data_IF_790158058775
#
_entry.id   IF_790158058775
#
_cell.length_a   1.000
_cell.length_b   1.000
_cell.length_c   1.000
_cell.angle_alpha   90.00
_cell.angle_beta   90.00
_cell.angle_gamma   90.00
#
_symmetry.space_group_name_H-M   'P 1'
#
loop_
_entity.id
_entity.type
_entity.pdbx_description
1 polymer ?
#
# COMPACT_ATOMS: atom_id res chain seq x y z
N UNK A 1 -35.71 7.14 22.94
CA UNK A 1 -33.83 7.38 22.25
C UNK A 1 -34.19 5.56 21.94
N UNK A 2 -33.11 5.40 21.14
CA UNK A 2 -32.91 3.76 20.78
C UNK A 2 -32.52 3.29 21.74
N UNK A 3 -32.95 2.09 22.37
CA UNK A 3 -32.69 1.59 23.13
C UNK A 3 -31.97 0.27 22.72
N UNK A 4 -32.02 -0.05 21.22
CA UNK A 4 -31.25 -1.37 20.96
C UNK A 4 -30.97 -0.80 19.62
N UNK A 5 -30.06 -1.79 18.69
CA UNK A 5 -29.99 -1.72 17.11
C UNK A 5 -29.50 -3.20 17.10
N UNK A 6 -30.24 -3.66 15.79
CA UNK A 6 -29.79 -5.09 16.06
C UNK A 6 -29.27 -5.35 14.41
N UNK A 7 -28.30 -5.72 14.22
CA UNK A 7 -27.53 -5.89 12.98
C UNK A 7 -28.04 -7.24 12.13
N UNK A 8 -28.23 -7.02 11.03
CA UNK A 8 -29.19 -8.50 10.02
C UNK A 8 -28.31 -7.97 8.97
N UNK A 9 -27.32 -9.46 8.59
CA UNK A 9 -26.83 -9.96 6.79
C UNK A 9 -27.49 -10.83 6.43
N UNK A 10 -27.46 -10.36 5.24
CA UNK A 10 -28.40 -11.55 4.35
C UNK A 10 -27.99 -11.45 2.73
N UNK A 11 -27.39 -12.63 1.94
CA UNK A 11 -27.28 -12.37 0.68
C UNK A 11 -28.20 -12.33 0.27
N UNK A 12 -28.54 -11.61 -1.38
CA UNK A 12 -29.13 -11.58 -2.17
C UNK A 12 -29.28 -11.06 -2.95
N UNK A 13 -28.68 -12.56 -4.14
CA UNK A 13 -28.68 -12.91 -5.51
C UNK A 13 -27.15 -12.72 -5.57
N UNK A 14 -26.50 -11.61 -6.49
CA UNK A 14 -25.51 -11.14 -6.36
C UNK A 14 -25.12 -9.91 -5.17
N UNK A 15 -25.66 -9.33 -4.46
CA UNK A 15 -25.51 -8.11 -3.46
C UNK A 15 -25.61 -9.19 -1.97
N UNK A 16 -24.68 -8.75 -1.09
CA UNK A 16 -24.92 -8.46 0.76
C UNK A 16 -25.82 -7.59 1.01
N UNK A 17 -27.01 -7.81 1.29
CA UNK A 17 -28.00 -6.88 2.99
C UNK A 17 -27.22 -6.75 4.13
N UNK A 18 -26.62 -5.34 4.89
CA UNK A 18 -26.19 -5.35 5.68
C UNK A 18 -27.43 -3.93 6.48
N UNK A 19 -28.56 -4.77 6.59
CA UNK A 19 -29.39 -3.70 7.78
C UNK A 19 -28.95 -3.39 9.56
N UNK A 20 -28.98 -2.51 9.45
CA UNK A 20 -29.06 -2.09 11.25
C UNK A 20 -30.68 -1.65 11.10
N UNK A 21 -31.11 -2.35 12.32
CA UNK A 21 -32.60 -2.44 12.27
C UNK A 21 -33.09 -1.70 14.08
N UNK A 22 -33.71 -0.68 13.69
CA UNK A 22 -33.62 -0.35 15.49
C UNK A 22 -35.91 0.15 15.66
N UNK A 23 -36.27 0.11 16.56
CA UNK A 23 -37.49 0.47 16.48
C UNK A 23 -37.50 1.95 17.44
N UNK A 24 -38.60 2.66 16.61
CA UNK A 24 -38.65 4.43 17.14
C UNK A 24 -38.53 5.41 16.00
N UNK A 25 -37.93 5.94 16.01
CA UNK A 25 -38.45 7.28 15.21
C UNK A 25 -37.61 7.02 13.58
N UNK A 26 -37.88 7.57 12.94
CA UNK A 26 -37.76 7.02 11.22
C UNK A 26 -36.76 8.06 10.97
N UNK A 27 -35.45 7.86 10.09
CA UNK A 27 -34.58 9.31 9.75
C UNK A 27 -35.23 10.33 8.65
N UNK A 28 -35.05 10.87 8.52
CA UNK A 28 -35.37 11.76 7.51
C UNK A 28 -34.60 11.66 6.27
N UNK A 29 -35.28 12.23 4.81
CA UNK A 29 -33.93 11.91 4.40
C UNK A 29 -32.55 12.96 4.20
N UNK A 30 -33.00 13.58 4.30
CA UNK A 30 -31.96 14.55 4.38
C UNK A 30 -30.89 14.66 5.44
N UNK A 31 -31.15 13.92 6.59
CA UNK A 31 -30.49 13.11 7.70
C UNK A 31 -29.21 12.30 7.10
N UNK A 32 -29.77 11.68 5.93
CA UNK A 32 -29.59 10.44 5.39
C UNK A 32 -28.14 10.96 4.06
N UNK A 33 -28.40 12.12 3.57
CA UNK A 33 -27.35 12.82 2.50
C UNK A 33 -26.42 13.30 3.65
N UNK A 34 -27.05 14.13 5.03
CA UNK A 34 -25.73 14.52 5.32
C UNK A 34 -25.13 13.27 5.83
N UNK A 35 -25.66 12.09 6.44
CA UNK A 35 -24.43 10.87 7.16
C UNK A 35 -23.68 10.40 5.98
N UNK A 36 -23.93 10.80 4.63
CA UNK A 36 -23.38 9.95 3.54
C UNK A 36 -22.11 11.17 3.11
N UNK A 37 -22.10 12.70 3.63
CA UNK A 37 -20.63 13.84 3.43
C UNK A 37 -20.24 13.39 4.36
N UNK A 38 -20.69 13.55 5.29
CA UNK A 38 -19.86 13.40 7.16
C UNK A 38 -19.11 12.49 7.40
N UNK A 39 -17.96 12.98 7.69
CA UNK A 39 -17.02 12.11 8.06
C UNK A 39 -16.97 11.22 9.18
N UNK A 40 -16.88 10.01 9.46
CA UNK A 40 -16.78 9.00 10.00
C UNK A 40 -16.02 9.04 11.53
N UNK A 41 -16.63 9.26 12.30
CA UNK A 41 -16.21 8.97 13.94
C UNK A 41 -16.14 7.24 13.96
N UNK A 42 -15.09 6.92 14.41
CA UNK A 42 -15.20 5.58 14.96
C UNK A 42 -14.45 6.13 16.69
N UNK A 43 -15.48 5.49 17.91
CA UNK A 43 -14.88 6.03 19.12
C UNK A 43 -14.48 7.46 19.16
N UNK A 44 -13.50 7.67 19.62
CA UNK A 44 -12.87 8.63 20.08
C UNK A 44 -12.14 9.56 18.34
N UNK A 45 -11.93 8.39 17.52
CA UNK A 45 -11.04 8.99 16.59
C UNK A 45 -11.98 9.83 15.34
N UNK A 46 -12.03 10.31 14.97
CA UNK A 46 -12.01 10.82 13.85
C UNK A 46 -11.00 10.28 12.20
N UNK A 47 -11.98 9.82 11.44
CA UNK A 47 -11.61 9.45 10.28
C UNK A 47 -12.20 10.56 9.24
N UNK A 48 -10.97 10.51 7.85
CA UNK A 48 -11.47 11.51 7.02
C UNK A 48 -12.55 11.04 6.12
N UNK A 49 -13.05 9.30 5.99
CA UNK A 49 -13.54 8.79 5.10
C UNK A 49 -15.09 9.15 5.77
N UNK A 50 -15.89 9.54 4.51
CA UNK A 50 -17.27 9.26 4.67
C UNK A 50 -17.96 8.26 3.86
N UNK A 51 -19.41 7.92 4.33
CA UNK A 51 -20.32 6.33 3.74
C UNK A 51 -20.15 7.03 2.91
N UNK A 52 -19.94 7.89 2.01
CA UNK A 52 -20.20 7.74 0.39
C UNK A 52 -18.61 7.62 -0.43
N UNK A 53 -17.65 7.61 0.66
CA UNK A 53 -16.83 7.17 -0.40
C UNK A 53 -16.44 5.67 -0.04
N UNK A 54 -16.83 4.93 1.40
CA UNK A 54 -16.95 3.60 1.40
C UNK A 54 -17.79 2.92 0.41
N UNK A 55 -19.14 3.89 0.05
CA UNK A 55 -20.34 3.04 -0.71
C UNK A 55 -19.43 3.10 -2.05
N UNK A 56 -18.84 4.32 -3.18
CA UNK A 56 -18.58 4.50 -4.00
C UNK A 56 -16.73 3.45 -4.19
N UNK A 57 -16.16 3.06 -3.56
CA UNK A 57 -15.24 2.08 -3.12
C UNK A 57 -15.76 0.98 -3.15
N UNK A 58 -17.03 0.40 -2.65
CA UNK A 58 -17.56 -1.16 -3.30
C UNK A 58 -18.43 -1.60 -4.03
N UNK A 59 -18.91 -0.32 -5.01
CA UNK A 59 -19.55 -0.41 -5.55
C UNK A 59 -21.37 -0.17 -4.78
N UNK A 60 -21.47 0.22 -3.52
CA UNK A 60 -22.17 -0.25 -2.68
C UNK A 60 -23.47 0.87 -2.99
N UNK A 61 -25.12 0.70 -2.44
CA UNK A 61 -25.87 1.80 -1.88
C UNK A 61 -26.56 1.69 -1.04
N UNK A 62 -27.01 2.60 -0.40
CA UNK A 62 -27.39 3.30 0.58
C UNK A 62 -28.81 3.99 1.21
N UNK A 63 -29.79 2.96 1.95
CA UNK A 63 -31.05 3.94 2.07
C UNK A 63 -31.55 3.67 3.67
N UNK A 64 -32.56 4.69 4.02
CA UNK A 64 -33.15 4.03 5.26
C UNK A 64 -34.66 3.24 4.52
N UNK A 65 -35.75 2.73 5.29
CA UNK A 65 -36.43 2.50 4.81
C UNK A 65 -37.42 2.36 6.53
N UNK A 66 -38.33 2.51 6.79
CA UNK A 66 -39.83 2.24 7.76
C UNK A 66 -40.83 1.44 7.30
N UNK A 67 -41.06 0.57 8.20
CA UNK A 67 -42.28 -0.51 8.13
C UNK A 67 -43.18 0.34 9.51
N UNK A 68 -44.14 1.78 8.82
CA UNK A 68 -45.43 2.35 9.53
C UNK A 68 -46.37 1.41 10.94
N UNK A 69 -46.43 0.36 10.48
CA UNK A 69 -47.22 -0.90 11.49
C UNK A 69 -46.27 -1.43 12.79
N UNK A 70 -45.30 -1.22 12.53
CA UNK A 70 -44.48 -2.27 13.00
C UNK A 70 -43.75 -1.08 13.98
N UNK A 71 -43.54 0.07 13.65
CA UNK A 71 -42.70 1.30 13.93
C UNK A 71 -41.18 0.79 14.30
N UNK A 72 -40.78 0.13 12.93
CA UNK A 72 -39.48 -0.41 12.66
C UNK A 72 -38.92 0.36 11.49
N UNK A 73 -37.91 0.69 11.65
CA UNK A 73 -36.83 1.10 10.73
C UNK A 73 -35.69 0.63 10.66
N UNK A 74 -35.04 0.86 9.75
CA UNK A 74 -33.73 0.06 9.33
C UNK A 74 -32.88 1.19 8.17
N UNK A 75 -31.67 1.24 8.54
CA UNK A 75 -30.26 1.85 7.86
C UNK A 75 -30.11 0.50 6.61
N UNK A 76 -30.23 0.22 5.59
CA UNK A 76 -30.12 -0.52 4.61
C UNK A 76 -28.53 -0.25 3.67
N UNK A 77 -27.56 -1.52 3.82
CA UNK A 77 -26.18 -0.81 3.03
C UNK A 77 -26.11 -1.86 1.93
N UNK A 78 -26.29 -2.28 0.52
CA UNK A 78 -26.32 -3.06 -0.52
C UNK A 78 -24.79 -3.07 -1.15
N UNK A 79 -23.89 -4.16 -1.14
CA UNK A 79 -22.97 -3.89 -1.33
C UNK A 79 -22.46 -5.77 -2.18
N UNK A 80 -22.02 -4.87 -3.34
CA UNK A 80 -22.11 -6.47 -4.77
C UNK A 80 -21.41 -7.21 -3.67
N UNK A 81 -21.94 -9.12 -3.77
CA UNK A 81 -21.07 -10.20 -3.55
C UNK A 81 -19.89 -10.05 -4.13
N UNK A 82 -18.64 -9.34 -4.22
CA UNK A 82 -17.85 -10.27 -4.82
C UNK A 82 -17.79 -11.68 -5.70
N UNK A 83 -17.04 -11.92 -6.93
CA UNK A 83 -17.24 -12.86 -7.23
C UNK A 83 -16.65 -14.18 -5.37
N UNK A 84 -17.15 -15.35 -5.46
CA UNK A 84 -16.40 -15.85 -4.35
C UNK A 84 -14.86 -16.13 -5.06
N UNK A 85 -13.74 -15.36 -4.20
CA UNK A 85 -12.61 -15.55 -4.49
C UNK A 85 -12.08 -17.63 -4.58
N UNK A 86 -11.98 -17.67 -5.75
CA UNK A 86 -11.67 -18.98 -5.47
C UNK A 86 -10.81 -19.70 -4.92
N UNK A 87 -11.36 -20.17 -3.80
CA UNK A 87 -10.59 -20.55 -2.64
C UNK A 87 -9.28 -21.58 -3.40
N UNK A 88 -8.48 -20.82 -3.95
CA UNK A 88 -7.28 -21.18 -4.39
C UNK A 88 -6.71 -22.23 -3.25
N UNK A 89 -6.74 -23.54 -3.36
CA UNK A 89 -6.00 -24.57 -2.53
C UNK A 89 -4.72 -23.76 -2.36
N UNK A 90 -4.42 -23.36 -0.67
CA UNK A 90 -3.11 -22.85 -0.89
C UNK A 90 -2.24 -23.97 -0.50
N UNK A 91 -1.83 -24.63 -1.89
CA UNK A 91 -0.85 -25.77 -1.66
C UNK A 91 -0.26 -25.71 -3.78
N UNK A 92 0.17 -24.73 -3.53
CA UNK A 92 1.63 -23.93 -4.34
C UNK A 92 2.78 -24.09 -3.41
N UNK A 93 3.56 -24.70 -4.49
CA UNK A 93 4.91 -24.83 -3.51
C UNK A 93 5.46 -23.42 -2.96
N UNK A 94 5.65 -23.35 -1.72
CA UNK A 94 6.73 -21.92 -1.10
C UNK A 94 7.10 -21.44 -2.12
N UNK A 95 6.42 -20.33 -3.19
CA UNK A 95 7.64 -19.43 -3.94
C UNK A 95 8.44 -18.84 -3.13
N UNK A 96 9.80 -18.87 -3.59
CA UNK A 96 10.36 -18.36 -2.54
C UNK A 96 9.82 -16.75 -2.57
N UNK A 97 9.48 -16.17 -1.78
CA UNK A 97 9.42 -15.05 -1.81
C UNK A 97 10.82 -13.71 -2.19
N UNK A 98 11.10 -12.93 -3.12
CA UNK A 98 11.73 -12.19 -3.00
C UNK A 98 12.54 -12.22 -1.77
N UNK A 99 14.07 -12.75 -2.08
CA UNK A 99 14.99 -12.79 -0.98
C UNK A 99 15.47 -11.12 -0.37
N UNK A 100 14.95 -11.61 1.38
CA UNK A 100 15.43 -10.47 1.80
C UNK A 100 16.88 -9.64 1.63
N UNK A 101 16.96 -8.54 0.92
CA UNK A 101 17.99 -8.19 0.24
C UNK A 101 18.79 -7.20 1.04
N UNK A 102 19.70 -7.42 1.34
CA UNK A 102 21.16 -6.42 2.85
C UNK A 102 21.90 -5.66 1.60
N UNK A 103 22.12 -6.03 1.01
CA UNK A 103 23.77 -5.71 0.14
C UNK A 103 23.65 -4.77 -0.46
N UNK A 104 22.76 -3.57 -0.29
CA UNK A 104 22.27 -2.45 -0.16
C UNK A 104 22.23 -1.58 0.93
N UNK A 105 23.70 -0.22 0.92
CA UNK A 105 23.30 0.65 1.93
C UNK A 105 22.52 1.62 1.77
N UNK A 106 21.07 1.13 2.36
CA UNK A 106 19.71 2.15 2.35
C UNK A 106 19.93 3.67 2.92
N UNK A 107 21.29 3.63 3.86
CA UNK A 107 21.33 5.16 4.82
C UNK A 107 22.65 5.60 4.40
N UNK A 108 23.29 5.06 3.20
CA UNK A 108 24.40 6.07 2.23
C UNK A 108 24.27 7.36 2.20
N UNK A 109 22.79 7.75 1.79
CA UNK A 109 21.92 8.94 1.49
C UNK A 109 21.66 9.86 2.99
N UNK A 110 22.00 9.47 4.18
CA UNK A 110 21.07 9.99 5.13
C UNK A 110 22.06 11.34 5.50
N UNK A 111 22.61 11.69 4.86
CA UNK A 111 23.12 13.14 4.38
C UNK A 111 22.34 13.88 3.61
N UNK A 112 21.22 13.42 3.06
CA UNK A 112 20.36 13.97 2.07
C UNK A 112 19.32 14.45 3.16
N UNK A 113 19.40 13.22 4.31
CA UNK A 113 18.17 13.70 5.18
C UNK A 113 18.40 14.64 5.89
N UNK A 114 19.77 15.16 6.21
CA UNK A 114 19.98 16.36 7.52
C UNK A 114 18.86 17.50 7.63
N UNK A 115 18.34 18.30 6.35
CA UNK A 115 17.11 19.13 6.22
C UNK A 115 15.90 18.58 7.01
N UNK A 116 15.64 17.34 6.71
CA UNK A 116 14.53 16.26 6.78
C UNK A 116 14.55 15.74 8.00
N UNK A 117 15.69 15.48 8.97
CA UNK A 117 16.02 14.56 10.02
C UNK A 117 14.67 15.07 10.77
N UNK A 118 14.62 16.30 11.56
CA UNK A 118 13.72 16.67 12.29
C UNK A 118 12.38 16.89 12.26
N UNK A 119 11.72 16.56 10.61
CA UNK A 119 10.36 17.03 10.19
C UNK A 119 9.56 15.81 10.87
N UNK A 120 8.45 15.50 11.08
CA UNK A 120 7.89 14.54 11.66
C UNK A 120 7.34 13.93 10.51
N UNK A 121 7.38 12.47 10.49
CA UNK A 121 6.58 11.70 9.64
C UNK A 121 5.50 11.77 9.20
N UNK A 122 4.43 12.60 9.96
CA UNK A 122 3.04 12.75 9.26
C UNK A 122 3.04 14.00 8.31
N UNK A 123 3.96 14.61 8.42
CA UNK A 123 4.08 16.38 7.49
C UNK A 123 4.70 16.03 6.33
N UNK A 124 5.77 15.10 6.03
CA UNK A 124 6.36 15.12 5.03
C UNK A 124 5.80 14.01 3.91
N UNK A 125 6.12 14.79 2.29
CA UNK A 125 5.98 14.35 1.27
C UNK A 125 6.36 12.56 0.84
N UNK A 126 5.89 11.88 0.48
CA UNK A 126 6.81 10.28 -0.22
C UNK A 126 6.00 9.68 -1.32
N UNK A 127 6.98 9.29 -2.17
CA UNK A 127 7.16 8.59 -2.89
C UNK A 127 7.35 7.13 -2.61
N UNK A 128 5.64 6.43 -2.89
CA UNK A 128 6.20 4.94 -1.93
C UNK A 128 6.43 4.20 -3.59
N UNK A 129 6.72 3.11 -3.70
CA UNK A 129 6.97 2.81 -5.04
C UNK A 129 7.64 1.20 -4.91
N UNK A 130 7.50 0.35 -5.66
CA UNK A 130 7.97 -1.07 -6.31
C UNK A 130 8.17 -1.17 -7.47
N UNK A 131 9.24 -2.45 -7.46
CA UNK A 131 9.47 -2.52 -9.31
C UNK A 131 9.32 -4.51 -9.42
N UNK A 132 9.16 -4.65 -10.94
CA UNK A 132 8.82 -5.95 -10.99
C UNK A 132 10.25 -6.42 -12.07
N UNK A 133 10.77 -7.09 -12.00
CA UNK A 133 12.07 -7.32 -12.66
C UNK A 133 12.04 -8.72 -13.24
N UNK A 134 13.35 -8.87 -14.12
CA UNK A 134 13.63 -9.92 -15.16
C UNK A 134 13.99 -11.84 -14.24
N UNK A 135 14.72 -11.26 -12.50
CA UNK A 135 15.23 -12.20 -11.90
C UNK A 135 15.49 -11.63 -9.96
N UNK A 136 16.23 -12.01 -9.63
CA UNK A 136 16.84 -11.51 -7.97
C UNK A 136 18.03 -10.93 -8.16
N UNK A 137 18.62 -10.93 -9.20
CA UNK A 137 20.45 -11.04 -9.13
C UNK A 137 20.56 -9.79 -9.93
N UNK A 138 20.24 -8.63 -9.60
CA UNK A 138 20.44 -7.10 -10.14
C UNK A 138 22.22 -6.98 -10.68
N UNK A 139 22.76 -7.83 -9.76
CA UNK A 139 24.19 -7.75 -10.00
C UNK A 139 24.53 -8.86 -11.33
N UNK A 140 23.77 -9.88 -11.28
CA UNK A 140 23.78 -10.35 -12.40
C UNK A 140 23.65 -10.20 -13.59
N UNK A 141 22.90 -9.25 -13.66
CA UNK A 141 22.36 -8.24 -14.64
C UNK A 141 20.99 -9.01 -14.72
N UNK A 142 19.88 -8.79 -13.93
CA UNK A 142 18.75 -9.00 -14.03
C UNK A 142 18.32 -7.33 -14.16
N UNK A 143 17.25 -7.40 -14.84
CA UNK A 143 16.86 -5.96 -14.93
C UNK A 143 14.92 -5.59 -14.78
N UNK A 144 14.92 -4.26 -14.61
CA UNK A 144 13.47 -3.69 -14.19
C UNK A 144 12.47 -3.87 -15.58
N UNK A 145 11.43 -4.15 -15.22
CA UNK A 145 10.06 -4.74 -16.97
C UNK A 145 9.13 -3.69 -16.09
N UNK A 146 9.22 -3.38 -14.49
CA UNK A 146 7.97 -2.37 -14.24
C UNK A 146 8.32 -1.90 -13.26
N UNK A 147 7.95 -0.38 -13.63
CA UNK A 147 8.17 0.69 -11.91
C UNK A 147 6.08 1.04 -11.81
N UNK A 148 6.22 0.87 -10.56
CA UNK A 148 5.08 1.32 -10.26
C UNK A 148 5.09 2.28 -9.01
N UNK A 149 4.59 3.33 -8.93
CA UNK A 149 4.71 4.47 -7.69
C UNK A 149 3.49 5.71 -7.37
N UNK A 150 3.11 5.70 -6.58
CA UNK A 150 2.05 6.82 -5.64
C UNK A 150 2.67 7.51 -4.81
N UNK A 151 2.23 8.64 -4.82
CA UNK A 151 2.26 9.61 -4.24
C UNK A 151 1.90 9.43 -2.87
N UNK A 152 2.18 10.07 -1.59
CA UNK A 152 1.31 10.14 -0.18
C UNK A 152 2.05 11.64 0.32
N UNK A 153 0.69 12.67 0.70
CA UNK A 153 0.68 13.89 0.92
C UNK A 153 0.27 13.99 2.24
N UNK A 154 0.54 14.92 3.42
CA UNK A 154 -0.41 14.98 4.10
C UNK A 154 -1.21 14.01 4.87
N UNK A 155 -0.19 12.84 4.84
CA UNK A 155 -0.88 11.33 5.41
C UNK A 155 -1.64 11.04 4.72
N UNK A 156 -2.29 11.56 3.40
CA UNK A 156 -3.23 10.76 2.08
C UNK A 156 -2.39 10.20 1.12
N UNK A 157 -2.95 8.70 0.75
CA UNK A 157 -2.31 8.03 -0.42
C UNK A 157 -3.28 8.96 -1.65
N UNK A 158 -2.91 9.58 -2.46
CA UNK A 158 -3.27 10.26 -3.80
C UNK A 158 -3.74 9.23 -4.79
N UNK A 159 -4.59 8.47 -5.09
CA UNK A 159 -4.56 7.36 -5.79
C UNK A 159 -4.98 7.95 -7.23
N UNK A 160 -4.46 8.77 -7.62
CA UNK A 160 -4.28 9.77 -8.88
C UNK A 160 -3.19 10.38 -9.61
N UNK A 161 -2.02 10.73 -8.32
CA UNK A 161 -1.01 10.63 -8.93
C UNK A 161 0.15 9.15 -8.91
N UNK A 162 0.15 8.36 -9.85
CA UNK A 162 0.65 7.67 -9.77
C UNK A 162 1.58 7.68 -11.02
N UNK A 163 2.70 6.57 -10.57
CA UNK A 163 3.57 6.56 -12.00
C UNK A 163 3.08 5.13 -11.87
N UNK A 164 3.17 4.76 -13.27
CA UNK A 164 2.91 3.39 -14.05
C UNK A 164 3.80 3.02 -15.12
N UNK A 165 4.72 2.18 -15.19
CA UNK A 165 5.60 2.20 -16.92
C UNK A 165 5.74 0.79 -16.71
N UNK A 166 5.98 0.17 -17.51
CA UNK A 166 5.95 -1.00 -18.08
C UNK A 166 7.75 -1.07 -18.58
N UNK A 167 8.51 -1.30 -18.59
CA UNK A 167 9.88 -1.47 -19.48
C UNK A 167 10.54 -2.31 -20.17
N UNK A 168 10.96 -2.01 -21.32
CA UNK A 168 11.50 -2.92 -21.87
C UNK A 168 12.94 -3.23 -21.29
N UNK A 169 12.81 -4.93 -21.42
CA UNK A 169 15.12 -4.94 -20.29
C UNK A 169 15.81 -5.43 -21.34
N UNK A 170 15.55 -5.21 -22.45
CA UNK A 170 16.24 -5.55 -24.20
C UNK A 170 17.19 -6.72 -23.36
N UNK A 171 16.38 -7.69 -22.40
CA UNK A 171 16.45 -9.31 -22.32
C UNK A 171 15.32 -10.23 -22.42
N UNK A 172 15.70 -11.44 -22.30
CA UNK A 172 14.57 -12.28 -22.41
C UNK A 172 14.33 -12.37 -21.03
N UNK A 173 12.60 -12.12 -20.36
CA UNK A 173 12.20 -12.58 -18.89
C UNK A 173 12.35 -14.28 -19.41
N UNK A 174 12.60 -14.66 -17.63
CA UNK A 174 12.40 -15.63 -17.34
C UNK A 174 11.16 -16.23 -17.55
N UNK A 175 10.91 -17.63 -17.04
CA UNK A 175 9.37 -18.46 -17.01
C UNK A 175 8.78 -18.40 -15.63
N UNK A 176 9.81 -18.13 -14.90
CA UNK A 176 9.55 -17.92 -13.16
C UNK A 176 9.26 -16.67 -12.35
N UNK A 177 9.94 -15.71 -13.27
CA UNK A 177 9.57 -14.39 -13.15
C UNK A 177 7.86 -13.93 -13.94
N UNK A 178 7.67 -14.70 -15.22
CA UNK A 178 6.43 -14.37 -15.66
C UNK A 178 5.71 -15.06 -14.88
N UNK A 179 5.56 -15.79 -13.96
CA UNK A 179 4.64 -16.58 -13.60
C UNK A 179 4.61 -16.00 -12.06
N UNK A 180 5.37 -15.28 -11.68
CA UNK A 180 5.38 -13.99 -10.10
C UNK A 180 4.37 -12.71 -10.91
N UNK A 181 4.45 -12.38 -11.51
CA UNK A 181 4.17 -11.19 -11.75
C UNK A 181 3.47 -11.03 -13.06
N UNK A 182 3.17 -12.12 -14.11
CA UNK A 182 2.37 -11.99 -14.96
C UNK A 182 2.50 -11.69 -16.61
N UNK A 183 3.88 -10.50 -16.78
CA UNK A 183 4.03 -9.67 -17.34
C UNK A 183 4.57 -10.22 -18.58
N UNK A 184 4.06 -10.94 -19.75
CA UNK A 184 5.05 -11.51 -21.04
C UNK A 184 6.08 -10.87 -21.31
N UNK A 185 7.13 -11.66 -22.35
CA UNK A 185 7.60 -10.61 -23.29
C UNK A 185 7.20 -10.09 -24.24
N UNK A 186 6.20 -10.86 -24.52
CA UNK A 186 5.31 -9.65 -25.80
C UNK A 186 4.86 -8.16 -25.29
N UNK A 187 4.65 -8.17 -24.15
CA UNK A 187 4.41 -6.60 -23.85
C UNK A 187 5.41 -5.92 -23.59
N UNK A 188 6.47 -6.21 -23.73
CA UNK A 188 7.67 -5.65 -23.11
C UNK A 188 8.60 -5.06 -24.51
N UNK A 189 8.01 -5.44 -25.45
CA UNK A 189 8.73 -5.49 -26.59
C UNK A 189 8.55 -4.08 -27.13
N UNK A 190 7.91 -3.32 -27.27
CA UNK A 190 7.92 -1.95 -27.52
C UNK A 190 7.55 -0.72 -26.44
N UNK A 191 7.77 -1.57 -25.13
CA UNK A 191 8.28 -0.22 -24.07
C UNK A 191 9.83 0.21 -24.28
N UNK A 192 9.21 1.48 -23.41
CA UNK A 192 10.21 2.49 -23.37
C UNK A 192 11.56 1.65 -22.64
N UNK A 193 12.93 1.99 -22.77
CA UNK A 193 13.64 1.00 -22.09
C UNK A 193 14.29 2.13 -20.61
N UNK A 194 14.91 1.28 -19.85
CA UNK A 194 15.11 2.22 -18.20
C UNK A 194 15.61 3.49 -18.23
N UNK A 195 17.10 3.78 -19.49
CA UNK A 195 17.28 4.76 -19.55
C UNK A 195 16.73 6.02 -19.91
N UNK A 196 15.04 5.62 -20.48
CA UNK A 196 13.98 6.56 -21.30
C UNK A 196 13.40 6.81 -19.92
N UNK A 197 12.88 5.63 -18.85
CA UNK A 197 11.93 5.72 -18.12
C UNK A 197 12.80 6.24 -16.55
N UNK A 198 13.64 6.01 -16.60
CA UNK A 198 14.40 6.80 -15.05
C UNK A 198 14.30 8.44 -14.89
N UNK A 199 14.71 8.87 -16.11
CA UNK A 199 14.42 10.62 -15.82
C UNK A 199 13.46 10.91 -15.69
N UNK A 200 11.87 10.25 -15.75
CA UNK A 200 10.42 10.37 -15.49
C UNK A 200 10.40 9.84 -14.29
N UNK A 201 10.55 8.84 -13.62
CA UNK A 201 10.54 8.50 -12.23
C UNK A 201 11.02 9.58 -11.27
N UNK A 202 12.40 9.67 -11.96
CA UNK A 202 13.61 10.62 -11.16
C UNK A 202 12.55 12.02 -10.44
N UNK A 203 11.35 12.87 -11.73
CA UNK A 203 11.00 14.09 -11.34
C UNK A 203 10.01 13.30 -11.11
N UNK A 204 9.31 12.39 -10.64
CA UNK A 204 7.97 11.94 -10.19
C UNK A 204 8.38 11.77 -8.69
N UNK A 205 10.09 11.36 -8.64
CA UNK A 205 10.60 11.49 -6.95
C UNK A 205 11.20 12.79 -6.11
N UNK A 206 11.03 13.92 -7.07
CA UNK A 206 11.52 14.98 -6.65
C UNK A 206 10.69 15.69 -5.42
N UNK A 207 11.05 16.41 -4.60
CA UNK A 207 10.88 16.80 -3.33
C UNK A 207 10.36 15.55 -2.23
N UNK A 208 10.49 14.24 -2.58
CA UNK A 208 10.04 13.45 -1.82
C UNK A 208 10.97 12.25 -0.53
N UNK A 209 10.59 11.66 0.38
CA UNK A 209 11.18 10.48 0.94
C UNK A 209 10.59 9.12 0.11
N UNK A 210 11.91 8.50 -0.44
CA UNK A 210 11.51 7.22 -0.85
C UNK A 210 10.67 6.16 0.41
N UNK A 211 10.08 5.32 -0.38
CA UNK A 211 9.04 4.39 0.85
C UNK A 211 9.35 3.37 -0.24
N UNK A 212 9.65 2.13 0.12
CA UNK A 212 9.40 0.49 -0.82
C UNK A 212 9.46 -0.47 0.82
N UNK A 213 8.82 -1.66 0.20
CA UNK A 213 8.78 -2.68 0.71
C UNK A 213 10.17 -3.57 0.62
N UNK A 214 11.30 -3.98 1.47
CA UNK A 214 12.26 -4.72 1.34
C UNK A 214 13.34 -3.51 0.30
N UNK A 215 13.18 -2.53 0.51
CA UNK A 215 13.72 -1.11 -0.16
C UNK A 215 15.14 -1.53 -0.93
N UNK A 216 15.74 -1.89 -0.15
CA UNK A 216 17.38 -2.40 -0.79
C UNK A 216 17.36 -3.01 -2.07
N UNK A 217 16.41 -3.39 -2.10
CA UNK A 217 16.45 -4.67 -3.55
C UNK A 217 16.30 -3.92 -4.52
N UNK A 218 14.62 -3.06 -4.67
CA UNK A 218 14.55 -2.26 -5.61
C UNK A 218 15.57 -1.14 -5.87
N UNK A 219 16.23 -0.08 -4.80
CA UNK A 219 17.18 0.55 -4.85
C UNK A 219 18.59 0.23 -5.28
N UNK A 220 18.74 -1.35 -5.50
CA UNK A 220 19.83 -1.96 -5.68
C UNK A 220 20.26 -1.51 -7.45
N UNK A 221 18.49 -2.30 -8.20
CA UNK A 221 18.59 -1.91 -9.57
C UNK A 221 18.52 -0.75 -9.99
N UNK A 222 18.32 0.24 -9.20
CA UNK A 222 18.23 1.77 -9.54
C UNK A 222 20.08 2.03 -9.63
N UNK A 223 20.43 1.65 -8.39
CA UNK A 223 21.49 2.13 -8.12
C UNK A 223 22.53 1.76 -9.60
N UNK A 224 22.38 0.52 -9.78
CA UNK A 224 22.79 -0.18 -10.99
C UNK A 224 23.15 0.20 -12.08
N UNK A 225 22.00 1.33 -12.63
CA UNK A 225 21.50 2.23 -13.80
C UNK A 225 22.12 3.46 -13.61
N UNK A 226 22.85 3.96 -12.27
CA UNK A 226 23.61 5.45 -12.28
C UNK A 226 24.71 5.68 -13.72
N UNK A 227 25.26 4.29 -13.62
CA UNK A 227 26.86 4.55 -14.51
C UNK A 227 26.39 4.84 -15.93
N UNK A 228 25.50 3.96 -16.14
CA UNK A 228 24.62 4.02 -18.02
C UNK A 228 23.66 5.15 -18.12
N UNK A 229 22.72 5.88 -16.78
CA UNK A 229 22.25 6.94 -17.17
C UNK A 229 22.69 8.17 -16.61
N UNK A 230 23.45 8.14 -15.92
CA UNK A 230 23.53 9.57 -14.91
C UNK A 230 22.55 9.86 -13.83
N UNK A 231 21.36 9.02 -14.03
CA UNK A 231 20.94 9.00 -13.11
C UNK A 231 20.86 8.61 -11.33
N UNK A 232 20.57 9.70 -10.84
CA UNK A 232 20.78 9.15 -8.97
C UNK A 232 20.01 9.28 -8.64
N UNK A 233 19.44 8.83 -7.40
CA UNK A 233 18.34 8.74 -6.45
C UNK A 233 18.75 9.25 -4.94
N UNK A 234 18.99 10.05 -4.63
CA UNK A 234 19.39 10.53 -3.63
C UNK A 234 18.75 11.01 -2.17
N UNK A 235 17.50 10.92 -2.42
CA UNK A 235 16.48 11.11 -1.24
C UNK A 235 16.39 9.93 -0.20
N UNK A 236 16.24 10.23 0.88
CA UNK A 236 16.01 9.23 2.06
C UNK A 236 15.05 8.51 1.77
N UNK A 237 15.12 6.99 2.11
CA UNK A 237 14.86 5.78 2.03
C UNK A 237 14.13 5.53 3.00
N UNK A 238 12.67 5.13 3.61
CA UNK A 238 12.49 4.11 4.70
C UNK A 238 11.96 2.66 3.67
N UNK A 239 11.95 1.65 4.36
CA UNK A 239 11.88 0.52 4.39
C UNK A 239 10.34 0.43 5.12
N UNK A 240 9.51 -0.32 4.32
CA UNK A 240 8.11 -0.94 5.25
C UNK A 240 8.79 -2.03 6.16
N UNK A 241 9.60 -2.56 5.48
CA UNK A 241 9.91 -4.16 6.17
C UNK A 241 10.60 -3.90 7.39
N UNK A 242 11.76 -2.68 7.35
CA UNK A 242 12.26 -2.95 8.68
C UNK A 242 11.71 -2.32 9.54
N UNK A 243 10.81 -1.68 9.45
CA UNK A 243 9.67 -0.26 10.19
C UNK A 243 8.62 -1.23 10.87
N UNK A 244 8.49 -2.56 9.98
CA UNK A 244 7.55 -3.48 10.49
C UNK A 244 8.11 -4.25 11.52
N UNK A 245 9.77 -4.79 11.47
CA UNK A 245 10.37 -4.83 12.55
C UNK A 245 10.20 -4.20 13.99
N UNK A 246 10.81 -3.03 13.81
CA UNK A 246 10.43 -2.04 14.70
C UNK A 246 9.60 -2.02 15.89
N UNK A 247 8.26 -2.20 14.98
CA UNK A 247 7.17 -2.44 15.75
C UNK A 247 6.54 -3.46 16.38
N UNK A 248 7.15 -4.70 15.54
CA UNK A 248 6.82 -5.88 16.15
C UNK A 248 7.93 -6.81 15.92
N UNK A 249 8.79 -6.56 16.94
CA UNK A 249 9.98 -7.55 16.82
C UNK A 249 9.84 -8.68 17.45
N UNK A 250 8.58 -9.16 17.72
CA UNK A 250 8.34 -10.77 18.12
C UNK A 250 7.61 -11.02 17.00
N UNK A 251 7.94 -10.72 15.55
CA UNK A 251 7.27 -11.31 14.86
C UNK A 251 8.26 -12.11 13.82
N UNK A 252 8.34 -12.98 13.21
CA UNK A 252 9.32 -14.00 12.62
C UNK A 252 9.01 -13.28 10.65
N UNK A 253 8.32 -13.10 10.46
CA UNK A 253 7.44 -12.28 9.05
C UNK A 253 7.09 -11.29 8.89
N UNK A 254 8.10 -10.67 8.30
CA UNK A 254 8.04 -9.38 8.41
C UNK A 254 7.37 -9.19 6.24
N UNK A 255 7.50 -10.25 5.25
CA UNK A 255 6.53 -9.99 4.10
C UNK A 255 5.66 -9.30 4.05
N UNK A 256 5.59 -8.30 2.61
CA UNK A 256 4.29 -7.70 2.46
C UNK A 256 2.80 -8.09 2.83
N UNK A 257 2.75 -9.44 2.74
CA UNK A 257 1.52 -9.86 2.77
C UNK A 257 1.03 -9.84 4.35
N UNK A 258 1.83 -10.88 5.14
CA UNK A 258 2.29 -10.93 6.20
C UNK A 258 1.79 -9.80 7.23
N UNK A 259 2.72 -8.37 6.48
CA UNK A 259 2.52 -7.03 7.13
C UNK A 259 0.92 -6.33 6.98
N UNK A 260 0.95 -6.88 5.98
CA UNK A 260 -0.50 -6.00 5.31
C UNK A 260 -1.59 -7.03 5.85
N UNK A 261 -1.83 -7.62 6.36
CA UNK A 261 -2.54 -8.82 6.99
C UNK A 261 -2.32 -8.24 8.27
N UNK A 262 -1.47 -8.53 9.22
CA UNK A 262 -1.36 -8.03 10.68
C UNK A 262 -1.60 -6.76 10.88
N UNK A 263 -1.67 -5.37 9.82
CA UNK A 263 -2.11 -3.86 9.66
C UNK A 263 -3.67 -4.02 9.25
N UNK A 264 -4.23 -5.35 8.43
CA UNK A 264 -5.87 -4.87 8.38
C UNK A 264 -5.72 -4.01 6.67
N UNK A 265 -4.50 -4.37 6.05
CA UNK A 265 -4.53 -3.97 4.72
C UNK A 265 -5.38 -4.99 3.73
N UNK A 266 -6.25 -4.40 2.82
CA UNK A 266 -6.37 -5.04 1.87
C UNK A 266 -5.88 -5.20 0.53
N UNK A 267 -5.26 -6.54 0.03
CA UNK A 267 -4.40 -6.61 -0.97
C UNK A 267 -4.66 -6.87 -2.09
N UNK A 268 -4.63 -5.86 -3.00
CA UNK A 268 -5.47 -5.82 -4.50
C UNK A 268 -4.38 -5.59 -4.93
N UNK A 269 -4.83 -6.41 -6.50
CA UNK A 269 -3.48 -5.96 -7.53
C UNK A 269 -2.05 -6.30 -7.09
N UNK A 270 -1.94 -7.63 -6.58
CA UNK A 270 -0.48 -8.13 -5.92
C UNK A 270 0.37 -8.84 -7.01
N UNK A 271 1.17 -8.48 -7.23
CA UNK A 271 2.63 -8.82 -8.08
C UNK A 271 2.15 -7.86 -9.45
N UNK A 272 1.69 -6.71 -9.67
CA UNK A 272 2.03 -5.44 -10.23
C UNK A 272 2.64 -4.29 -9.47
N UNK A 273 3.59 -3.85 -10.02
CA UNK A 273 4.36 -2.84 -9.17
C UNK A 273 3.73 -1.79 -8.62
N UNK A 274 2.91 -1.16 -9.15
CA UNK A 274 1.71 -0.49 -8.91
C UNK A 274 0.67 -0.62 -7.76
N UNK A 275 0.34 -1.91 -7.75
CA UNK A 275 -0.62 -2.74 -7.22
C UNK A 275 0.48 -2.73 -5.67
N UNK A 276 1.74 -3.11 -5.43
CA UNK A 276 2.64 -3.69 -4.80
C UNK A 276 2.48 -2.35 -3.98
N UNK A 277 3.09 -1.29 -4.63
CA UNK A 277 3.46 0.22 -4.30
C UNK A 277 1.83 0.43 -3.11
N UNK A 278 0.66 0.59 -3.92
CA UNK A 278 -0.77 0.79 -3.38
C UNK A 278 -0.52 0.44 -2.02
N UNK A 279 -0.10 -1.01 -1.91
CA UNK A 279 -0.52 -1.98 -0.47
C UNK A 279 0.45 -1.18 0.37
N UNK A 280 2.05 -1.33 -0.11
CA UNK A 280 3.05 -0.72 0.72
C UNK A 280 2.92 0.53 1.31
N UNK A 281 1.84 2.03 0.91
CA UNK A 281 1.74 3.20 0.85
C UNK A 281 0.49 3.17 2.14
N UNK A 282 -0.41 2.01 1.69
CA UNK A 282 -1.34 1.84 3.16
C UNK A 282 -1.38 1.18 4.34
N UNK A 283 0.27 0.34 3.95
CA UNK A 283 1.17 -0.04 4.90
C UNK A 283 1.96 0.79 5.66
N UNK A 284 2.66 2.10 5.20
CA UNK A 284 3.48 2.49 5.77
C UNK A 284 2.22 3.55 6.52
N UNK A 285 1.03 4.10 6.41
CA UNK A 285 0.52 5.14 6.77
C UNK A 285 -0.11 4.78 8.36
N UNK A 286 -0.52 3.35 8.29
CA UNK A 286 -0.57 2.53 9.58
C UNK A 286 0.82 2.82 10.21
N UNK A 287 1.59 2.24 9.96
CA UNK A 287 2.99 1.99 10.56
C UNK A 287 3.54 3.84 11.12
N UNK A 288 3.31 4.92 10.58
CA UNK A 288 3.52 6.06 11.24
C UNK A 288 2.74 6.30 12.56
N UNK A 289 1.41 5.63 12.98
CA UNK A 289 1.06 6.18 14.46
C UNK A 289 1.88 4.59 15.63
N UNK A 290 1.95 3.60 14.60
CA UNK A 290 2.62 2.72 15.44
C UNK A 290 3.94 3.06 16.18
N UNK A 291 4.74 3.72 15.13
CA UNK A 291 6.25 4.31 15.28
C UNK A 291 5.78 4.96 16.89
N UNK A 292 4.99 6.11 16.24
CA UNK A 292 4.58 7.14 17.33
C UNK A 292 4.39 6.55 18.42
N UNK A 293 3.70 5.76 19.16
CA UNK A 293 3.57 4.97 20.22
C UNK A 293 5.06 4.17 20.75
N UNK A 294 5.81 4.06 19.71
CA UNK A 294 7.46 3.76 20.14
C UNK A 294 8.21 5.37 20.52
N UNK A 295 7.69 6.63 20.44
CA UNK A 295 8.70 7.89 20.69
C UNK A 295 9.23 8.29 18.87
N UNK A 296 8.77 7.33 18.14
CA UNK A 296 9.20 7.66 16.46
C UNK A 296 8.65 8.42 15.94
N UNK A 297 9.27 9.53 15.78
CA UNK A 297 7.92 10.66 15.11
C UNK A 297 8.74 11.28 13.95
N UNK A 298 10.11 11.41 14.02
CA UNK A 298 10.61 12.27 12.87
C UNK A 298 11.23 11.37 12.35
N UNK A 299 11.48 11.26 10.90
CA UNK A 299 12.26 10.75 9.55
C UNK A 299 14.09 10.22 10.10
N UNK A 300 14.54 11.31 11.35
CA UNK A 300 16.11 11.03 11.88
C UNK A 300 15.78 9.36 12.70
N UNK A 301 14.48 9.82 13.64
CA UNK A 301 14.22 8.77 14.27
C UNK A 301 13.71 7.30 13.75
N UNK A 302 13.11 6.99 12.48
CA UNK A 302 12.73 6.12 11.75
C UNK A 302 14.01 5.67 11.05
N UNK A 303 14.69 6.23 10.70
CA UNK A 303 15.72 6.03 9.96
C UNK A 303 17.14 5.01 10.59
N UNK A 304 17.10 6.16 12.35
CA UNK A 304 18.25 5.47 12.81
C UNK A 304 17.68 3.79 13.52
N UNK A 305 16.43 3.91 14.23
CA UNK A 305 15.16 3.00 14.55
C UNK A 305 15.62 1.53 13.43
N UNK A 306 15.49 1.99 12.50
CA UNK A 306 15.60 0.88 10.91
C UNK A 306 17.35 0.41 10.88
N UNK A 307 18.12 0.94 10.98
CA UNK A 307 20.04 0.63 10.92
C UNK A 307 19.77 0.20 12.26
N UNK A 308 18.68 0.09 13.09
CA UNK A 308 19.47 -1.16 14.69
C UNK A 308 18.56 -2.35 14.67
N UNK A 309 17.64 -2.30 13.92
CA UNK A 309 17.30 -3.38 13.30
C UNK A 309 18.22 -4.77 12.84
N UNK A 310 17.79 -6.30 13.81
CA UNK A 310 18.83 -7.32 13.06
C UNK A 310 18.76 -7.44 11.53
N UNK A 311 18.03 -7.31 10.66
CA UNK A 311 17.68 -7.02 9.36
C UNK A 311 18.55 -6.01 8.68
N UNK A 312 18.72 -5.20 9.19
CA UNK A 312 19.55 -4.39 8.56
C UNK A 312 20.66 -4.41 8.49
N UNK A 313 21.14 -5.53 9.63
CA UNK A 313 22.33 -5.97 9.97
C UNK A 313 23.45 -7.21 8.75
N UNK A 314 22.36 -7.55 8.40
CA UNK A 314 22.79 -8.55 8.06
C UNK A 314 23.41 -8.68 6.44
N UNK A 315 24.75 -8.25 6.35
CA UNK A 315 25.35 -8.66 5.56
C UNK A 315 25.52 -10.25 4.44
N UNK A 316 25.30 -10.06 3.41
CA UNK A 316 25.25 -11.44 2.70
C UNK A 316 26.84 -11.01 1.61
#
# INVERSE_FOLDING_TARGET
GVRAVRLRAVASGRFAELDLIWSGAIVASDALALWETQPMQIGAEHTPLTLKDVLDRHGGEVWVQSHKTSHTAWFRLLLPLGEPAAVIPRRGPKMDSRPEYYDFDLFRHADAARGLAEQRLADLHYTVFDSETTGLEPSAGDEIISLGAVRIVNGRLLKNEVFEQLVNPQRPVGRDSTRIHGIEARALADQPTIGQVLPQFQRFCEDTVLVAHNAAFDMRFLELKEAATGIRFTQPVLDTLLLSVVVHPSQEDHNLESVAQRLGVSVIGRHTALGDALVTGEIFLRLIPLLAEHDIRTLGQALDASRETFHARLQY
#
